data_IF_955648086426
#
_entry.id   IF_955648086426
#
_cell.length_a   1.000
_cell.length_b   1.000
_cell.length_c   1.000
_cell.angle_alpha   90.00
_cell.angle_beta   90.00
_cell.angle_gamma   90.00
#
_symmetry.space_group_name_H-M   'P 1'
#
loop_
_entity.id
_entity.type
_entity.pdbx_description
1 polymer ?
#
# COMPACT_ATOMS: atom_id res chain seq x y z
N UNK A 1 17.48 -7.26 8.37
CA UNK A 1 16.06 -7.72 7.40
C UNK A 1 15.05 -7.88 8.20
N UNK A 2 15.12 -8.25 9.36
CA UNK A 2 13.39 -8.39 10.32
C UNK A 2 12.85 -6.95 10.89
N UNK A 3 13.93 -6.06 10.72
CA UNK A 3 13.46 -4.98 11.38
C UNK A 3 11.89 -4.09 10.95
N UNK A 4 12.14 -3.55 9.50
CA UNK A 4 11.54 -3.25 8.81
C UNK A 4 10.26 -3.68 8.41
N UNK A 5 10.09 -5.36 8.74
CA UNK A 5 8.81 -5.86 8.41
C UNK A 5 8.00 -6.12 10.04
N UNK A 6 8.42 -5.46 10.87
CA UNK A 6 7.28 -5.95 12.28
C UNK A 6 6.94 -4.72 12.29
N UNK A 7 7.48 -2.98 11.51
CA UNK A 7 6.61 -2.73 11.78
C UNK A 7 5.52 -2.08 10.93
N UNK A 8 5.31 -2.92 9.47
CA UNK A 8 4.32 -2.75 8.83
C UNK A 8 3.25 -3.69 9.63
N UNK A 9 2.87 -3.94 10.60
CA UNK A 9 2.00 -4.59 11.63
C UNK A 9 1.36 -3.82 12.84
N UNK A 10 2.49 -3.22 13.06
CA UNK A 10 2.39 -2.79 14.52
C UNK A 10 1.43 -1.65 14.20
N UNK A 11 0.79 -0.93 12.87
CA UNK A 11 0.11 0.00 12.84
C UNK A 11 -1.45 -0.52 13.35
N UNK A 12 -1.52 -1.55 12.76
CA UNK A 12 -2.74 -1.96 12.86
C UNK A 12 -3.13 -2.32 14.43
N UNK A 13 -2.29 -2.64 15.83
CA UNK A 13 -2.63 -3.16 16.75
C UNK A 13 -2.02 -3.00 18.17
N UNK A 14 -2.71 -1.07 18.34
CA UNK A 14 -2.56 -0.69 19.75
C UNK A 14 -3.49 0.38 19.96
N UNK A 15 -4.51 -1.10 20.69
CA UNK A 15 -6.07 0.31 21.07
C UNK A 15 -5.73 -0.38 22.26
N UNK A 16 -4.56 -0.01 23.50
CA UNK A 16 -4.45 0.37 24.87
C UNK A 16 -4.26 1.69 25.41
N UNK A 17 -5.70 1.81 26.10
CA UNK A 17 -6.42 2.93 27.04
C UNK A 17 -5.41 3.33 28.35
N UNK A 18 -4.96 4.43 28.17
CA UNK A 18 -4.53 4.98 29.83
C UNK A 18 -5.03 6.22 29.34
N UNK A 19 -5.89 7.13 31.23
CA UNK A 19 -6.08 8.18 30.70
C UNK A 19 -5.22 9.31 31.19
N UNK A 20 -4.94 10.27 30.68
CA UNK A 20 -3.43 11.35 30.78
C UNK A 20 -4.59 12.63 31.42
N UNK A 21 -4.01 12.49 33.01
CA UNK A 21 -4.11 13.78 33.61
C UNK A 21 -3.35 14.62 32.86
N UNK A 22 -4.69 16.11 32.58
CA UNK A 22 -4.16 17.29 32.44
C UNK A 22 -3.69 18.06 33.49
N UNK A 23 -2.67 18.51 33.90
CA UNK A 23 -2.19 19.85 34.62
C UNK A 23 -2.01 20.97 33.31
N UNK A 24 -2.77 21.82 33.41
CA UNK A 24 -2.22 23.38 32.77
C UNK A 24 -1.06 23.89 33.25
N UNK A 25 -0.16 23.72 32.88
CA UNK A 25 1.08 24.91 32.94
C UNK A 25 1.29 25.98 31.63
N UNK A 26 0.96 27.21 31.83
CA UNK A 26 1.16 28.51 31.15
C UNK A 26 3.17 28.46 30.74
N UNK A 27 2.69 28.18 29.46
CA UNK A 27 4.67 28.47 28.89
C UNK A 27 4.10 29.41 27.69
N UNK A 28 4.99 31.33 28.44
CA UNK A 28 4.97 31.90 26.87
C UNK A 28 6.11 31.86 26.30
N UNK A 29 5.76 31.62 25.08
CA UNK A 29 6.14 31.29 23.72
C UNK A 29 6.95 32.55 23.46
N UNK A 30 8.88 32.61 23.78
CA UNK A 30 9.24 34.14 23.08
C UNK A 30 9.09 33.54 21.62
N UNK A 31 8.43 34.39 20.44
CA UNK A 31 8.35 34.35 19.27
C UNK A 31 10.14 35.05 18.99
N UNK A 32 10.89 33.60 18.79
CA UNK A 32 12.01 34.20 18.09
C UNK A 32 11.75 34.43 16.20
N UNK A 33 12.66 35.01 15.85
CA UNK A 33 12.16 35.68 14.40
C UNK A 33 13.10 34.88 13.86
N UNK A 34 12.44 34.02 13.16
CA UNK A 34 12.89 32.73 12.33
C UNK A 34 13.23 33.79 10.76
N UNK A 35 14.63 33.63 10.95
CA UNK A 35 15.51 34.38 9.58
C UNK A 35 15.18 33.42 8.61
N UNK A 36 14.36 34.43 7.33
CA UNK A 36 14.07 33.46 5.93
C UNK A 36 15.65 32.91 5.45
N UNK A 37 15.52 31.39 5.72
CA UNK A 37 16.31 30.39 4.91
C UNK A 37 16.58 31.10 3.47
N UNK A 38 17.45 31.20 3.22
CA UNK A 38 18.26 31.67 1.73
C UNK A 38 17.73 30.25 1.00
N UNK A 39 16.74 30.79 -0.05
CA UNK A 39 16.08 29.50 -1.33
C UNK A 39 17.76 29.48 -1.58
N UNK A 40 18.39 28.14 -1.68
CA UNK A 40 19.74 27.42 -2.55
C UNK A 40 18.78 27.54 -3.93
N UNK A 41 19.35 28.35 -4.66
CA UNK A 41 18.66 28.19 -6.17
C UNK A 41 19.32 26.79 -6.37
N UNK A 42 18.44 25.76 -6.62
CA UNK A 42 19.08 23.99 -7.01
C UNK A 42 18.75 24.70 -8.44
N UNK A 43 20.06 24.05 -8.96
CA UNK A 43 20.47 23.81 -10.65
C UNK A 43 19.85 23.08 -11.29
N UNK A 44 18.75 23.19 -12.39
CA UNK A 44 18.38 22.01 -13.37
C UNK A 44 18.31 20.97 -13.51
N UNK A 45 17.69 20.17 -12.98
CA UNK A 45 17.74 18.51 -13.24
C UNK A 45 18.99 18.07 -11.73
N UNK A 46 19.02 18.69 -10.39
CA UNK A 46 19.53 18.22 -9.81
C UNK A 46 19.31 16.70 -9.69
N UNK A 47 17.85 16.55 -9.33
CA UNK A 47 17.74 15.02 -9.01
C UNK A 47 17.18 14.12 -10.22
N UNK A 48 17.14 12.84 -9.98
CA UNK A 48 16.61 11.88 -10.96
C UNK A 48 15.84 10.79 -10.61
N UNK A 49 15.23 10.10 -11.07
CA UNK A 49 14.27 9.21 -10.59
C UNK A 49 14.36 8.05 -11.71
N UNK A 50 15.22 6.56 -11.54
CA UNK A 50 15.51 5.99 -12.48
C UNK A 50 14.24 4.95 -11.88
N UNK A 51 13.32 4.36 -12.87
CA UNK A 51 12.58 3.35 -12.83
C UNK A 51 12.78 1.82 -13.80
N UNK A 52 12.38 1.09 -13.54
CA UNK A 52 12.44 -0.49 -14.64
C UNK A 52 11.14 -1.42 -14.28
N UNK A 53 10.64 -2.26 -14.76
CA UNK A 53 9.61 -2.95 -15.19
C UNK A 53 10.26 -4.03 -13.28
N UNK A 54 8.62 -4.12 -12.97
CA UNK A 54 8.85 -5.05 -11.66
C UNK A 54 8.70 -6.27 -12.77
N UNK A 55 9.45 -7.15 -10.88
CA UNK A 55 9.40 -8.22 -11.13
C UNK A 55 8.75 -9.18 -9.58
N UNK A 56 7.57 -9.67 -10.17
CA UNK A 56 6.60 -9.98 -8.84
C UNK A 56 6.88 -10.97 -7.82
N UNK A 57 8.43 -11.72 -8.74
CA UNK A 57 8.42 -12.39 -7.27
C UNK A 57 9.51 -11.63 -6.50
N UNK A 58 10.20 -10.59 -6.55
CA UNK A 58 11.19 -9.84 -6.02
C UNK A 58 10.45 -9.13 -4.61
N UNK A 59 11.51 -9.33 -3.72
CA UNK A 59 10.93 -7.94 -2.43
C UNK A 59 11.71 -6.86 -2.46
N UNK A 60 12.71 -6.70 -3.29
CA UNK A 60 13.99 -5.60 -3.26
C UNK A 60 14.87 -5.58 -4.76
N UNK A 61 14.82 -4.97 -5.15
CA UNK A 61 16.16 -4.75 -5.85
C UNK A 61 17.47 -4.32 -5.44
N UNK A 62 18.69 -4.49 -6.58
CA UNK A 62 19.83 -4.32 -5.71
C UNK A 62 20.21 -3.06 -7.04
N UNK A 63 20.50 -1.76 -6.99
CA UNK A 63 21.19 -0.96 -8.25
C UNK A 63 22.32 -0.73 -7.97
N UNK A 64 23.38 -0.62 -8.80
CA UNK A 64 24.73 -0.51 -9.49
C UNK A 64 24.73 0.51 -10.53
N UNK A 65 25.27 2.18 -10.11
CA UNK A 65 25.56 3.03 -11.08
C UNK A 65 27.40 2.92 -11.35
N UNK A 66 27.41 2.95 -12.56
CA UNK A 66 29.17 2.87 -13.11
C UNK A 66 29.60 3.40 -13.99
N UNK A 67 30.61 4.18 -14.14
CA UNK A 67 31.11 5.15 -15.58
C UNK A 67 31.68 4.55 -16.98
N UNK A 68 31.60 3.44 -16.53
CA UNK A 68 32.25 2.48 -18.24
C UNK A 68 31.44 0.75 -17.52
N UNK A 69 30.98 0.20 -18.78
CA UNK A 69 30.84 -0.94 -18.86
C UNK A 69 32.13 -1.54 -19.23
N UNK A 70 32.14 -2.60 -17.86
CA UNK A 70 33.58 -3.26 -18.23
C UNK A 70 33.48 -4.18 -19.41
N UNK A 71 34.61 -4.93 -19.66
CA UNK A 71 35.14 -5.58 -20.85
C UNK A 71 34.79 -6.83 -20.75
N UNK A 72 34.49 -7.40 -19.27
CA UNK A 72 34.36 -9.01 -18.86
C UNK A 72 33.33 -8.78 -18.15
N UNK A 73 32.29 -7.91 -17.94
CA UNK A 73 31.13 -7.86 -17.32
C UNK A 73 30.34 -8.87 -17.52
N UNK A 74 30.25 -9.57 -15.95
CA UNK A 74 29.35 -10.67 -15.79
C UNK A 74 27.60 -10.97 -15.06
N UNK A 75 26.99 -11.13 -15.88
CA UNK A 75 25.90 -11.07 -15.66
C UNK A 75 25.39 -11.23 -14.01
N UNK A 76 25.88 -12.24 -13.54
CA UNK A 76 25.81 -12.74 -11.94
C UNK A 76 26.53 -12.32 -11.03
N UNK A 77 27.85 -11.13 -10.66
CA UNK A 77 28.21 -10.78 -10.22
C UNK A 77 28.21 -9.05 -10.41
N UNK A 78 28.11 -8.34 -8.69
CA UNK A 78 28.05 -7.22 -8.44
C UNK A 78 29.93 -6.58 -9.57
N UNK A 79 29.20 -4.98 -10.03
CA UNK A 79 30.80 -4.45 -10.68
C UNK A 79 31.37 -4.05 -9.26
N UNK A 80 32.77 -4.48 -9.47
CA UNK A 80 34.01 -4.44 -8.23
C UNK A 80 33.94 -2.50 -8.02
N UNK A 81 33.78 -1.82 -8.87
CA UNK A 81 33.96 0.02 -9.50
C UNK A 81 32.69 0.30 -9.43
N UNK A 82 31.44 -0.20 -9.12
CA UNK A 82 30.48 0.56 -8.99
C UNK A 82 30.70 2.17 -7.76
N UNK A 83 30.09 3.16 -8.83
CA UNK A 83 30.34 4.36 -8.15
C UNK A 83 29.36 4.61 -7.26
N UNK A 84 28.31 3.70 -7.11
CA UNK A 84 26.85 4.03 -6.46
C UNK A 84 26.60 2.09 -6.71
N UNK A 85 25.74 1.96 -5.08
CA UNK A 85 25.15 0.61 -5.16
C UNK A 85 24.44 0.81 -3.98
N UNK A 86 23.04 0.40 -4.19
CA UNK A 86 22.02 -0.16 -3.12
C UNK A 86 21.27 -0.77 -3.04
N UNK A 87 21.50 -1.98 -2.50
CA UNK A 87 21.00 -3.59 -2.19
C UNK A 87 19.76 -3.33 -1.55
N UNK A 88 19.16 -1.89 -1.34
CA UNK A 88 17.59 -2.33 -0.62
C UNK A 88 16.78 -1.18 -1.06
N UNK A 89 16.20 -1.99 -2.62
CA UNK A 89 15.42 -0.85 -2.88
C UNK A 89 13.69 -1.79 -3.12
N UNK A 90 12.99 -1.28 -2.18
CA UNK A 90 11.87 -2.29 -2.08
C UNK A 90 10.66 -2.12 -3.40
N UNK A 91 11.30 -0.73 -4.19
CA UNK A 91 9.61 -0.31 -5.13
C UNK A 91 11.04 -1.05 -6.46
N UNK A 92 10.13 -0.31 -7.33
CA UNK A 92 10.50 -0.44 -8.77
C UNK A 92 10.93 1.24 -9.42
N UNK A 93 11.55 2.13 -8.18
CA UNK A 93 11.67 3.18 -8.43
C UNK A 93 13.36 3.67 -7.51
N UNK A 94 13.28 4.63 -7.77
CA UNK A 94 14.83 5.58 -6.80
C UNK A 94 15.10 6.28 -7.35
N UNK A 95 15.18 7.39 -6.65
CA UNK A 95 15.21 8.91 -6.36
C UNK A 95 16.95 8.63 -6.56
N UNK A 96 17.90 9.69 -7.26
CA UNK A 96 19.10 10.15 -6.77
C UNK A 96 19.24 11.47 -7.26
N UNK A 97 20.43 11.76 -6.63
CA UNK A 97 20.97 13.48 -6.58
C UNK A 97 22.01 12.83 -7.52
N UNK A 98 21.96 13.83 -8.41
CA UNK A 98 22.58 13.67 -9.92
C UNK A 98 23.82 14.89 -9.46
N UNK A 99 23.93 15.77 -8.46
CA UNK A 99 25.13 17.01 -8.39
C UNK A 99 26.44 15.81 -8.20
N UNK A 100 25.97 15.18 -7.42
CA UNK A 100 27.36 14.23 -7.30
C UNK A 100 28.04 13.59 -8.01
N UNK A 101 27.76 13.72 -9.58
CA UNK A 101 28.43 12.82 -10.76
C UNK A 101 28.17 13.75 -11.60
N UNK A 102 27.87 15.00 -11.82
CA UNK A 102 28.15 16.12 -13.13
C UNK A 102 28.79 16.18 -13.80
N UNK A 103 30.11 15.63 -13.29
CA UNK A 103 31.54 15.57 -14.02
C UNK A 103 31.77 14.40 -14.28
N UNK A 104 31.03 13.05 -14.55
CA UNK A 104 31.06 11.80 -14.30
C UNK A 104 30.30 11.20 -15.37
N UNK A 105 30.14 11.47 -16.91
CA UNK A 105 29.71 10.92 -17.73
C UNK A 105 30.33 10.67 -18.81
N UNK A 106 29.89 9.52 -19.33
CA UNK A 106 28.23 8.95 -19.20
C UNK A 106 28.54 7.96 -18.38
N UNK A 107 27.09 8.20 -17.61
CA UNK A 107 26.63 6.98 -16.27
C UNK A 107 25.84 5.64 -17.04
N UNK A 108 26.26 4.89 -16.46
CA UNK A 108 25.17 3.63 -16.85
C UNK A 108 24.41 2.79 -15.20
N UNK A 109 23.44 2.01 -15.77
CA UNK A 109 23.19 1.26 -14.65
C UNK A 109 22.53 0.11 -15.10
N UNK A 110 22.36 -0.80 -14.06
CA UNK A 110 21.81 -1.99 -13.98
C UNK A 110 21.05 -2.48 -12.46
N UNK A 111 20.27 -3.68 -12.70
CA UNK A 111 19.10 -3.96 -11.80
C UNK A 111 19.37 -5.40 -11.20
N UNK A 112 19.36 -5.55 -10.59
CA UNK A 112 19.16 -7.16 -9.89
C UNK A 112 17.85 -7.59 -8.64
N UNK A 113 16.94 -8.47 -9.36
CA UNK A 113 16.23 -8.63 -8.40
C UNK A 113 16.20 -9.61 -7.15
N UNK A 114 15.63 -9.68 -6.14
CA UNK A 114 15.77 -10.87 -4.99
C UNK A 114 14.51 -10.96 -4.29
N UNK A 115 14.45 -12.35 -4.21
CA UNK A 115 13.15 -13.25 -3.59
C UNK A 115 12.90 -13.00 -2.10
N UNK A 116 12.41 -13.31 -1.63
CA UNK A 116 12.08 -13.33 -0.03
C UNK A 116 12.97 -14.08 0.58
N UNK A 117 13.76 -14.98 0.04
CA UNK A 117 14.61 -15.28 1.15
C UNK A 117 15.95 -14.92 0.71
N UNK A 118 15.77 -14.08 -0.19
CA UNK A 118 17.00 -12.72 0.01
C UNK A 118 17.92 -13.46 -0.92
N UNK A 119 17.44 -14.24 -1.98
CA UNK A 119 18.35 -14.95 -3.20
C UNK A 119 18.31 -14.19 -4.30
N UNK A 120 19.18 -14.06 -5.21
CA UNK A 120 19.08 -13.18 -6.59
C UNK A 120 18.13 -13.89 -7.28
N UNK A 121 16.88 -13.43 -8.30
CA UNK A 121 16.34 -14.03 -9.29
C UNK A 121 16.81 -13.81 -10.51
N UNK A 122 17.92 -14.55 -11.03
CA UNK A 122 18.31 -14.18 -12.21
C UNK A 122 19.27 -13.17 -11.91
N UNK A 123 20.08 -12.79 -13.52
CA UNK A 123 20.95 -11.86 -13.26
C UNK A 123 20.81 -10.42 -13.38
N UNK A 124 21.81 -9.50 -13.25
CA UNK A 124 21.67 -8.49 -13.79
C UNK A 124 21.10 -8.06 -14.87
N UNK A 125 20.29 -6.53 -14.99
CA UNK A 125 19.60 -6.72 -16.30
C UNK A 125 20.59 -6.17 -17.18
N UNK A 126 20.83 -5.93 -18.43
CA UNK A 126 21.60 -5.02 -19.15
C UNK A 126 21.77 -3.86 -18.70
N UNK A 127 22.86 -3.69 -18.85
CA UNK A 127 23.29 -1.98 -19.03
C UNK A 127 22.72 -1.21 -19.65
N UNK A 128 22.07 0.05 -19.02
CA UNK A 128 21.25 1.06 -19.15
C UNK A 128 21.77 2.31 -18.92
N UNK A 129 21.86 3.40 -20.34
CA UNK A 129 22.27 5.24 -20.26
C UNK A 129 21.26 5.75 -19.01
N UNK A 130 22.04 5.90 -17.93
CA UNK A 130 20.96 6.84 -16.81
C UNK A 130 20.41 7.76 -17.09
N UNK A 131 21.26 8.68 -18.07
CA UNK A 131 20.32 9.83 -18.61
C UNK A 131 19.21 9.61 -19.72
N UNK A 132 19.48 8.62 -20.42
CA UNK A 132 18.26 8.52 -21.15
C UNK A 132 17.30 7.72 -20.10
N UNK A 133 17.52 7.18 -19.11
CA UNK A 133 16.16 6.62 -17.98
C UNK A 133 15.77 7.45 -17.16
N UNK A 134 16.16 8.64 -16.63
CA UNK A 134 15.60 9.43 -15.71
C UNK A 134 14.67 10.42 -15.88
N UNK A 135 14.25 10.67 -15.19
CA UNK A 135 12.94 11.43 -14.98
C UNK A 135 13.68 11.77 -13.93
N UNK A 136 14.27 13.55 -14.91
CA UNK A 136 14.76 14.65 -14.17
C UNK A 136 13.24 15.38 -13.48
N UNK A 137 14.21 16.17 -11.91
CA UNK A 137 13.05 17.06 -11.12
C UNK A 137 14.36 17.95 -10.56
N UNK A 138 14.02 19.39 -10.28
CA UNK A 138 14.91 20.33 -9.67
C UNK A 138 14.43 20.41 -8.18
N UNK A 139 13.65 19.51 -7.88
CA UNK A 139 13.31 19.01 -6.07
C UNK A 139 14.09 18.24 -5.72
N UNK A 140 14.57 18.38 -4.33
CA UNK A 140 14.23 17.72 -3.37
C UNK A 140 13.36 17.26 -2.53
N UNK A 141 12.59 16.17 -3.03
CA UNK A 141 11.00 16.20 -2.57
C UNK A 141 10.77 14.41 -2.90
N UNK A 142 10.04 13.92 -2.39
CA UNK A 142 9.51 12.82 -2.68
C UNK A 142 8.77 12.96 -3.63
N UNK A 143 8.48 11.85 -4.72
CA UNK A 143 7.48 12.01 -5.84
C UNK A 143 6.23 11.02 -5.30
N UNK A 144 4.99 11.47 -4.87
CA UNK A 144 4.03 10.99 -4.63
C UNK A 144 3.80 10.32 -6.15
N UNK A 145 3.20 8.91 -5.87
CA UNK A 145 2.58 7.68 -6.37
C UNK A 145 0.94 8.64 -7.05
N UNK A 146 0.14 8.32 -7.87
CA UNK A 146 -0.65 8.91 -8.18
C UNK A 146 -1.57 7.82 -9.20
N UNK A 147 -2.16 6.99 -7.69
CA UNK A 147 -3.06 5.71 -7.41
C UNK A 147 -4.44 6.11 -8.04
N UNK A 148 -4.94 6.93 -8.46
CA UNK A 148 -6.30 7.18 -8.43
C UNK A 148 -6.53 7.70 -9.98
N UNK A 149 -5.84 7.59 -10.68
CA UNK A 149 -5.78 8.08 -12.30
C UNK A 149 -6.06 7.86 -13.22
N UNK A 150 -6.16 6.27 -12.80
CA UNK A 150 -6.36 4.86 -14.33
C UNK A 150 -7.32 3.60 -14.01
N UNK A 151 -8.46 3.58 -14.56
CA UNK A 151 -9.32 2.41 -14.23
C UNK A 151 -10.50 2.43 -13.48
N UNK A 152 -11.28 1.34 -13.44
CA UNK A 152 -12.50 1.44 -12.11
C UNK A 152 -11.93 1.30 -11.00
N UNK A 153 -11.10 1.63 -10.74
CA UNK A 153 -10.81 1.48 -9.21
C UNK A 153 -11.07 2.46 -8.65
N UNK A 154 -11.83 2.12 -7.40
CA UNK A 154 -12.54 3.44 -6.37
C UNK A 154 -11.30 4.60 -5.41
N UNK A 155 -11.76 5.50 -4.98
CA UNK A 155 -10.95 6.07 -3.99
C UNK A 155 -11.16 5.37 -3.10
N UNK A 156 -10.32 5.03 -2.15
CA UNK A 156 -10.31 4.04 -0.96
C UNK A 156 -10.86 4.55 0.52
N UNK A 157 -11.61 4.30 1.27
CA UNK A 157 -12.45 5.42 2.58
C UNK A 157 -11.20 5.25 3.23
N UNK A 158 -10.16 4.38 3.10
CA UNK A 158 -9.08 4.27 4.21
C UNK A 158 -7.55 4.64 3.52
N UNK A 159 -7.44 5.83 3.10
CA UNK A 159 -6.39 5.93 2.18
C UNK A 159 -4.91 5.59 1.90
N UNK A 160 -4.05 5.45 1.17
CA UNK A 160 -2.98 4.54 1.40
C UNK A 160 -2.37 5.93 0.75
N UNK A 161 -0.80 6.19 1.26
CA UNK A 161 -0.03 7.47 0.68
C UNK A 161 0.89 6.53 0.24
N UNK A 162 0.96 6.47 -1.01
CA UNK A 162 2.58 6.01 -1.35
C UNK A 162 3.43 6.90 -2.41
N UNK A 163 4.70 6.66 -2.36
CA UNK A 163 5.68 7.85 -3.07
C UNK A 163 6.87 7.13 -3.11
N UNK A 164 7.82 7.77 -4.46
CA UNK A 164 9.27 7.29 -4.25
C UNK A 164 9.91 8.54 -3.28
N UNK A 165 10.55 7.89 -2.29
CA UNK A 165 11.16 8.41 -1.40
C UNK A 165 12.36 9.52 -1.81
N UNK A 166 13.14 10.61 -1.13
CA UNK A 166 13.96 11.15 -2.08
C UNK A 166 15.42 11.03 -1.60
N UNK A 167 16.56 11.54 -2.09
CA UNK A 167 17.55 10.83 -1.36
C UNK A 167 18.13 11.84 0.13
N UNK A 168 19.08 11.29 0.79
CA UNK A 168 18.98 11.07 2.53
C UNK A 168 17.97 11.14 3.31
N UNK A 169 16.75 10.98 2.79
CA UNK A 169 15.85 10.97 4.04
C UNK A 169 15.69 9.30 4.69
N UNK A 170 15.84 9.37 5.70
CA UNK A 170 15.69 8.30 6.81
C UNK A 170 14.51 7.52 7.23
N UNK A 171 13.52 8.93 6.81
CA UNK A 171 12.12 8.41 7.07
C UNK A 171 10.84 9.86 6.67
N UNK A 172 9.87 9.50 6.53
CA UNK A 172 9.14 10.09 6.02
C UNK A 172 8.19 11.09 6.73
N UNK A 173 7.83 12.02 6.57
CA UNK A 173 5.94 12.42 7.18
C UNK A 173 5.05 13.32 6.07
N UNK A 174 3.93 12.43 6.45
CA UNK A 174 3.26 13.16 5.45
C UNK A 174 1.91 13.36 6.16
N UNK A 175 1.49 14.46 5.71
CA UNK A 175 0.88 15.42 5.98
C UNK A 175 -0.50 15.11 4.75
N UNK A 176 -1.66 15.23 5.70
CA UNK A 176 -3.11 15.57 4.83
C UNK A 176 -3.67 17.10 5.66
N UNK A 177 -4.27 17.65 4.18
CA UNK A 177 -4.97 18.90 4.70
C UNK A 177 -6.11 18.99 4.32
N UNK A 178 -7.18 20.16 4.42
CA UNK A 178 -8.61 20.05 3.84
C UNK A 178 -8.28 21.29 2.93
N UNK A 179 -7.76 21.99 2.69
CA UNK A 179 -7.12 22.66 1.14
C UNK A 179 -6.26 22.38 0.89
N UNK A 180 -6.17 22.90 -0.56
CA UNK A 180 -4.64 22.92 -0.93
C UNK A 180 -3.46 23.85 0.03
N UNK A 181 -2.75 23.05 -0.13
CA UNK A 181 -1.60 24.00 1.13
C UNK A 181 -1.15 25.58 0.44
N UNK A 182 -0.84 26.00 1.46
CA UNK A 182 -0.72 27.53 1.43
C UNK A 182 1.06 27.89 0.91
N UNK A 183 1.85 26.60 1.63
CA UNK A 183 2.95 26.72 1.90
C UNK A 183 3.94 26.03 1.10
N UNK A 184 3.71 25.71 -0.41
CA UNK A 184 4.44 24.79 -1.37
C UNK A 184 5.68 24.59 -1.17
N UNK A 185 6.94 25.86 -1.28
CA UNK A 185 7.76 26.02 -0.79
C UNK A 185 8.19 25.98 0.39
N UNK A 186 8.03 25.73 1.39
CA UNK A 186 8.22 25.88 2.74
C UNK A 186 8.71 24.56 3.49
N UNK A 187 9.26 24.67 4.57
CA UNK A 187 9.40 23.61 5.11
C UNK A 187 8.43 23.37 6.55
N UNK A 188 7.62 24.32 6.72
CA UNK A 188 6.23 24.56 7.72
C UNK A 188 5.65 23.42 7.40
N UNK A 189 4.83 22.86 8.42
CA UNK A 189 3.04 21.89 8.57
C UNK A 189 2.36 23.82 7.59
N UNK A 190 1.14 23.01 6.32
CA UNK A 190 -0.09 23.46 6.50
C UNK A 190 -0.61 24.23 6.94
N UNK A 191 -1.25 25.49 7.61
CA UNK A 191 -2.22 25.91 8.89
C UNK A 191 -3.71 24.96 8.27
N UNK A 192 -3.65 24.38 7.22
CA UNK A 192 -5.14 23.81 6.55
C UNK A 192 -4.70 22.15 7.16
N UNK A 193 -3.57 21.72 8.17
CA UNK A 193 -3.49 20.11 8.35
C UNK A 193 -4.62 19.32 9.08
N UNK A 194 -5.13 18.38 8.77
CA UNK A 194 -5.86 17.52 9.83
C UNK A 194 -5.59 16.38 9.84
N UNK A 195 -4.95 15.97 9.65
CA UNK A 195 -3.83 14.77 10.17
C UNK A 195 -2.16 14.82 9.87
N UNK A 196 -1.26 13.94 9.90
CA UNK A 196 0.31 13.95 10.10
C UNK A 196 0.93 12.86 10.63
N UNK A 197 1.91 12.01 10.43
CA UNK A 197 1.81 10.58 10.17
C UNK A 197 3.62 10.32 9.99
N UNK A 198 4.30 10.02 10.56
CA UNK A 198 5.80 9.40 10.02
C UNK A 198 5.73 8.14 9.97
N UNK A 199 6.87 8.21 8.87
CA UNK A 199 7.13 6.71 8.37
C UNK A 199 8.55 6.13 8.27
N UNK A 200 9.26 4.94 8.30
CA UNK A 200 10.07 5.31 7.55
C UNK A 200 9.92 3.94 6.14
N UNK A 201 8.87 3.90 5.92
CA UNK A 201 8.51 2.81 4.59
C UNK A 201 8.47 3.94 3.60
N UNK A 202 7.79 3.78 2.44
CA UNK A 202 7.46 4.44 1.24
C UNK A 202 5.97 4.65 1.11
N UNK A 203 4.91 4.24 1.96
CA UNK A 203 4.02 4.54 1.88
C UNK A 203 3.52 4.31 3.44
N UNK A 204 2.43 5.10 3.62
CA UNK A 204 1.55 5.67 5.13
C UNK A 204 0.09 4.87 4.80
N UNK A 205 -0.52 4.08 6.00
CA UNK A 205 -1.99 3.48 5.57
C UNK A 205 -2.41 4.90 6.49
N UNK A 206 -3.40 5.33 6.19
CA UNK A 206 -4.67 6.26 6.80
C UNK A 206 -5.33 5.41 7.68
N UNK A 207 -5.21 5.43 9.20
CA UNK A 207 -6.13 4.93 10.28
C UNK A 207 -7.82 5.33 10.01
N UNK A 208 -7.65 6.32 9.55
CA UNK A 208 -8.88 7.39 9.42
C UNK A 208 -9.38 7.14 8.16
N UNK A 209 -11.16 6.68 8.14
CA UNK A 209 -11.91 7.09 7.04
C UNK A 209 -11.83 8.20 6.46
N UNK A 210 -11.50 8.76 5.07
CA UNK A 210 -11.43 10.37 4.34
C UNK A 210 -12.32 10.29 3.49
N UNK A 211 -13.30 11.43 3.56
CA UNK A 211 -14.17 11.33 2.61
C UNK A 211 -14.23 13.17 2.18
N UNK A 212 -14.88 13.50 1.47
CA UNK A 212 -14.77 15.02 0.65
C UNK A 212 -13.76 14.85 -0.05
N UNK A 213 -13.20 16.36 -0.38
CA UNK A 213 -11.90 16.40 -1.07
C UNK A 213 -10.90 17.28 0.03
N UNK A 214 -9.91 16.46 -0.04
CA UNK A 214 -8.85 16.42 0.61
C UNK A 214 -7.45 16.41 -0.11
N UNK A 215 -6.28 16.93 0.18
CA UNK A 215 -4.97 16.81 -0.21
C UNK A 215 -4.19 16.30 0.81
N UNK A 216 -3.17 15.47 -0.32
CA UNK A 216 -1.94 15.01 0.94
C UNK A 216 -0.71 15.45 0.50
N UNK A 217 0.30 15.55 1.05
CA UNK A 217 2.20 15.65 0.11
C UNK A 217 2.95 14.42 1.52
N UNK A 218 3.75 14.50 1.02
CA UNK A 218 5.35 14.04 1.99
C UNK A 218 6.51 15.02 2.06
N UNK A 219 7.37 14.62 2.84
CA UNK A 219 8.57 14.93 2.97
C UNK A 219 9.57 14.29 3.63
N UNK A 220 10.99 14.36 3.14
CA UNK A 220 11.89 13.14 3.72
C UNK A 220 12.25 13.80 5.30
N UNK A 221 12.83 13.20 6.12
CA UNK A 221 13.15 13.75 7.35
C UNK A 221 14.54 12.57 7.47
N UNK A 222 15.73 13.36 7.80
CA UNK A 222 16.77 13.26 8.15
C UNK A 222 17.09 12.45 9.37
N UNK A 223 17.76 11.00 9.98
CA UNK A 223 17.84 10.42 11.35
C UNK A 223 17.84 11.06 12.27
N UNK A 224 18.33 12.33 12.45
CA UNK A 224 17.71 13.64 13.42
C UNK A 224 16.00 14.15 13.32
N UNK A 225 15.78 13.69 12.46
CA UNK A 225 14.22 13.82 12.47
C UNK A 225 14.01 15.37 11.60
N UNK A 226 14.98 16.00 11.25
CA UNK A 226 14.78 17.26 10.08
C UNK A 226 14.34 16.65 8.91
N UNK A 227 13.67 18.39 8.40
CA UNK A 227 13.33 17.82 6.93
C UNK A 227 14.88 17.79 6.26
N UNK A 228 14.54 16.89 5.04
CA UNK A 228 15.27 16.72 3.97
C UNK A 228 15.03 16.91 2.85
N UNK A 229 15.22 17.96 2.23
CA UNK A 229 14.72 18.83 1.13
C UNK A 229 13.11 19.58 1.14
N UNK A 230 12.13 19.69 0.20
CA UNK A 230 10.98 20.15 0.43
C UNK A 230 9.40 19.26 0.85
N UNK A 231 8.40 19.34 0.47
CA UNK A 231 7.40 19.21 0.52
C UNK A 231 6.91 18.39 -0.51
N UNK A 232 6.60 17.23 -1.46
CA UNK A 232 6.13 17.01 -2.38
C UNK A 232 5.17 17.96 -2.84
N UNK A 233 4.77 18.00 -4.15
CA UNK A 233 3.40 18.46 -4.65
C UNK A 233 2.16 17.51 -3.82
N UNK A 234 1.69 18.59 -3.65
CA UNK A 234 0.19 18.25 -3.15
C UNK A 234 -0.76 17.40 -4.32
N UNK A 235 -0.95 15.89 -3.47
CA UNK A 235 -1.85 15.08 -4.61
C UNK A 235 -3.54 15.59 -4.00
N UNK A 236 -4.70 16.04 -5.06
CA UNK A 236 -5.99 16.24 -4.42
C UNK A 236 -6.55 14.65 -4.89
N UNK A 237 -7.41 14.58 -3.14
CA UNK A 237 -8.04 13.19 -3.45
C UNK A 237 -9.76 13.52 -3.33
N UNK A 238 -10.20 13.46 -4.11
CA UNK A 238 -11.92 13.46 -4.24
C UNK A 238 -12.44 12.51 -3.76
N UNK A 239 -13.42 12.30 -2.36
CA UNK A 239 -13.78 11.27 -2.05
C UNK A 239 -15.76 11.35 -1.31
N UNK A 240 -16.11 11.91 -2.59
CA UNK A 240 -17.64 12.50 -2.04
C UNK A 240 -18.61 11.62 -1.52
N UNK A 241 -19.19 11.91 -0.69
CA UNK A 241 -20.70 10.84 0.01
C UNK A 241 -21.50 10.75 -0.84
N UNK A 242 -22.02 9.75 -1.06
CA UNK A 242 -23.03 9.76 -2.29
C UNK A 242 -23.40 8.33 -2.30
N UNK A 243 -24.64 8.28 -2.83
CA UNK A 243 -25.16 6.86 -3.25
C UNK A 243 -24.46 6.30 -3.67
N UNK A 244 -23.87 4.70 -3.62
CA UNK A 244 -23.32 3.79 -4.80
C UNK A 244 -24.22 2.81 -5.15
N UNK A 245 -24.36 2.15 -6.48
CA UNK A 245 -25.13 1.06 -6.73
C UNK A 245 -23.74 -0.42 -6.09
N UNK A 246 -22.72 -0.25 -5.66
CA UNK A 246 -21.87 -1.55 -5.23
C UNK A 246 -20.81 -1.07 -4.77
N UNK A 247 -20.62 -1.64 -3.17
CA UNK A 247 -19.45 -0.53 -1.91
C UNK A 247 -18.88 -2.49 -2.07
N UNK A 248 -17.20 -2.12 -2.42
CA UNK A 248 -16.61 -3.60 -1.34
C UNK A 248 -16.24 -3.32 -0.35
N UNK A 249 -16.65 -4.33 0.82
CA UNK A 249 -16.27 -4.60 2.41
C UNK A 249 -15.30 -5.44 2.80
N UNK A 250 -14.18 -4.96 3.44
CA UNK A 250 -13.47 -6.68 3.67
C UNK A 250 -11.99 -5.93 4.13
N UNK A 251 -11.09 -7.07 4.62
CA UNK A 251 -9.81 -6.92 5.20
C UNK A 251 -8.86 -6.34 3.84
N UNK A 252 -7.78 -6.46 4.14
CA UNK A 252 -6.41 -6.01 3.40
C UNK A 252 -6.51 -6.36 1.81
N UNK A 253 -7.41 -8.30 1.69
CA UNK A 253 -7.38 -9.03 0.09
C UNK A 253 -8.36 -7.90 -0.71
N UNK A 254 -8.96 -6.94 -0.23
CA UNK A 254 -10.49 -6.08 -0.78
C UNK A 254 -9.77 -4.53 -0.83
N UNK A 255 -9.05 -4.16 0.60
CA UNK A 255 -8.55 -2.79 0.34
C UNK A 255 -7.82 -2.67 -0.61
N UNK A 256 -6.82 -3.69 -1.07
CA UNK A 256 -6.05 -3.59 -1.91
C UNK A 256 -4.75 -3.73 -1.84
N UNK A 257 -3.37 -4.17 -2.66
CA UNK A 257 -2.10 -4.59 -2.23
C UNK A 257 -1.94 -5.79 -2.65
N UNK A 258 -0.94 -6.38 -2.84
CA UNK A 258 -0.69 -7.70 -3.71
C UNK A 258 0.84 -8.20 -3.30
N UNK A 259 1.86 -6.67 -2.42
CA UNK A 259 2.90 -7.58 -2.96
C UNK A 259 3.65 -6.83 -1.42
N UNK A 260 4.81 -7.09 -0.68
CA UNK A 260 5.58 -6.35 0.37
C UNK A 260 5.53 -5.14 -0.13
N UNK A 261 5.95 -4.46 -1.46
CA UNK A 261 6.42 -3.24 -2.06
C UNK A 261 5.06 -2.71 -2.27
N UNK A 262 4.15 -3.18 -2.31
CA UNK A 262 2.96 -2.52 -3.78
C UNK A 262 1.62 -2.45 -2.61
N UNK A 263 1.59 -1.53 -2.10
CA UNK A 263 0.24 -1.19 -0.87
C UNK A 263 -1.27 -1.01 -2.10
N UNK A 264 -2.41 -0.81 -1.56
CA UNK A 264 -3.43 -0.50 -1.68
C UNK A 264 -3.69 1.03 -2.66
N UNK A 265 -2.50 1.42 -2.86
CA UNK A 265 -2.40 2.72 -3.68
C UNK A 265 -2.17 2.48 -4.99
N UNK A 266 -1.53 1.13 -5.10
CA UNK A 266 -1.10 0.85 -6.56
C UNK A 266 -2.24 -0.08 -7.01
N UNK A 267 -2.87 0.50 -8.03
CA UNK A 267 -4.24 -0.27 -7.99
C UNK A 267 -3.91 -1.12 -8.76
N UNK A 268 -2.81 -1.53 -9.65
CA UNK A 268 -2.60 -2.75 -9.81
C UNK A 268 -2.99 -4.06 -9.45
N UNK A 269 -3.07 -3.42 -7.76
CA UNK A 269 -3.02 -4.97 -7.07
C UNK A 269 -4.17 -4.55 -6.19
N UNK A 270 -5.23 -3.94 -7.00
CA UNK A 270 -7.24 -4.21 -5.99
C UNK A 270 -7.98 -5.13 -7.37
N UNK A 271 -9.03 -5.62 -6.92
CA UNK A 271 -9.51 -6.14 -7.89
C UNK A 271 -10.48 -5.56 -8.52
N UNK A 272 -10.77 -4.36 -7.62
CA UNK A 272 -11.69 -3.65 -8.41
C UNK A 272 -11.27 -2.71 -9.48
N UNK A 273 -10.01 -2.92 -9.52
CA UNK A 273 -9.76 -2.36 -11.05
C UNK A 273 -9.78 -2.66 -12.38
N UNK A 274 -10.05 -4.03 -12.00
CA UNK A 274 -10.31 -5.24 -13.59
C UNK A 274 -11.73 -5.39 -13.09
N UNK A 275 -12.71 -4.12 -12.57
CA UNK A 275 -14.56 -4.95 -12.21
C UNK A 275 -15.13 -4.17 -13.82
N UNK A 276 -15.75 -4.79 -13.63
CA UNK A 276 -17.01 -4.20 -15.38
C UNK A 276 -17.61 -3.08 -14.87
N UNK A 277 -18.18 -2.96 -13.75
CA UNK A 277 -18.94 -1.71 -13.05
C UNK A 277 -18.15 -0.76 -12.07
N UNK A 278 -18.64 0.03 -11.78
CA UNK A 278 -17.85 1.15 -10.49
C UNK A 278 -18.21 0.47 -9.53
N UNK A 279 -17.18 0.56 -8.10
CA UNK A 279 -17.26 0.22 -6.48
C UNK A 279 -16.68 1.29 -5.88
N UNK A 280 -17.10 1.40 -4.62
CA UNK A 280 -16.58 2.08 -3.53
C UNK A 280 -15.84 0.84 -2.74
N UNK A 281 -14.66 1.43 -2.46
CA UNK A 281 -13.69 0.63 -1.85
C UNK A 281 -13.87 1.00 -0.27
N UNK A 282 -14.79 0.23 0.59
CA UNK A 282 -14.79 0.89 2.51
C UNK A 282 -13.85 -0.54 3.26
N UNK A 283 -12.79 -1.24 2.45
CA UNK A 283 -12.33 -2.00 2.86
C UNK A 283 -11.42 -1.49 3.91
N UNK A 284 -10.37 -1.73 4.87
CA UNK A 284 -9.42 -1.90 5.89
C UNK A 284 -8.50 -2.99 5.98
N UNK A 285 -7.04 -2.46 5.50
CA UNK A 285 -6.27 -3.49 5.73
C UNK A 285 -5.91 -3.89 7.24
N UNK A 286 -6.15 -5.28 8.04
CA UNK A 286 -5.87 -5.74 8.95
C UNK A 286 -7.09 -5.83 10.04
N UNK A 287 -7.95 -5.50 9.25
CA UNK A 287 -9.25 -6.05 9.92
C UNK A 287 -9.57 -7.19 9.87
N UNK A 288 -10.12 -7.88 11.66
CA UNK A 288 -10.39 -9.19 11.29
C UNK A 288 -11.91 -9.00 11.35
N UNK A 289 -13.05 -10.24 11.33
CA UNK A 289 -14.66 -10.45 11.36
C UNK A 289 -14.95 -9.18 12.29
N UNK A 290 -14.87 -9.45 13.46
CA UNK A 290 -14.91 -8.47 14.58
C UNK A 290 -15.11 -6.92 14.46
N UNK A 291 -14.09 -6.77 13.57
CA UNK A 291 -13.88 -4.96 13.36
C UNK A 291 -14.66 -4.85 12.69
N UNK A 292 -14.96 -5.75 11.82
CA UNK A 292 -15.32 -5.54 10.28
C UNK A 292 -17.10 -5.08 11.09
N UNK A 293 -17.36 -6.01 11.14
CA UNK A 293 -19.12 -5.69 12.74
C UNK A 293 -19.26 -4.45 13.15
N UNK A 294 -18.13 -3.92 14.05
CA UNK A 294 -17.71 -2.65 14.85
C UNK A 294 -17.81 -1.57 14.02
N UNK A 295 -17.19 -1.61 13.05
CA UNK A 295 -17.64 0.03 11.58
C UNK A 295 -18.15 -0.42 10.39
N UNK A 296 -19.08 -1.18 10.39
CA UNK A 296 -20.25 -1.11 9.68
C UNK A 296 -21.43 0.10 9.59
N UNK A 297 -22.14 0.34 10.57
CA UNK A 297 -22.84 1.76 10.38
C UNK A 297 -21.99 3.23 10.31
N UNK A 298 -20.37 3.01 10.37
CA UNK A 298 -19.66 4.45 10.38
C UNK A 298 -19.33 4.34 8.74
N UNK A 299 -18.86 3.37 8.18
CA UNK A 299 -18.28 2.70 7.16
C UNK A 299 -19.17 2.91 5.80
N UNK A 300 -20.08 1.79 6.13
CA UNK A 300 -20.81 1.61 5.10
C UNK A 300 -22.29 2.16 4.66
N UNK A 301 -23.00 3.07 5.81
CA UNK A 301 -24.19 3.57 5.60
C UNK A 301 -23.88 4.99 5.27
N UNK A 302 -22.95 5.53 5.25
CA UNK A 302 -23.37 6.62 5.02
C UNK A 302 -23.26 6.86 3.51
N UNK A 303 -22.47 5.86 2.45
CA UNK A 303 -22.58 5.58 1.28
C UNK A 303 -24.00 5.01 0.57
N UNK A 304 -24.66 4.32 1.47
CA UNK A 304 -26.14 3.46 1.39
C UNK A 304 -26.00 3.10 -0.11
N UNK A 305 -24.99 1.55 0.10
CA UNK A 305 -24.64 1.06 -1.52
C UNK A 305 -26.20 -0.03 -1.66
N UNK A 306 -26.51 -0.15 -2.77
CA UNK A 306 -27.50 -1.03 -2.85
C UNK A 306 -27.04 -2.46 -2.64
N UNK A 307 -25.57 -2.76 -2.89
CA UNK A 307 -25.29 -4.05 -2.72
C UNK A 307 -23.60 -4.09 -1.90
N UNK A 308 -23.40 -4.82 -1.43
CA UNK A 308 -22.41 -4.65 -0.42
C UNK A 308 -21.34 -6.36 -0.73
N UNK A 309 -20.61 -5.99 -1.30
CA UNK A 309 -19.64 -7.37 -1.65
C UNK A 309 -18.38 -7.56 -0.67
N UNK A 310 -18.72 -8.57 0.06
CA UNK A 310 -18.06 -9.04 1.26
C UNK A 310 -17.49 -10.27 1.52
N UNK A 311 -15.60 -9.20 1.46
CA UNK A 311 -14.52 -10.69 1.87
C UNK A 311 -13.87 -10.27 3.11
N UNK A 312 -14.41 -11.26 4.09
CA UNK A 312 -13.57 -11.00 5.70
C UNK A 312 -13.47 -12.37 6.30
N UNK A 313 -12.58 -12.24 7.04
CA UNK A 313 -12.30 -13.48 8.06
C UNK A 313 -10.54 -14.03 7.67
N UNK A 314 -10.07 -13.46 7.06
CA UNK A 314 -8.92 -14.14 6.79
C UNK A 314 -7.51 -13.82 8.16
N UNK A 315 -7.81 -13.12 8.28
CA UNK A 315 -7.00 -12.62 9.76
C UNK A 315 -7.67 -13.03 10.97
N UNK A 316 -8.67 -13.40 11.08
CA UNK A 316 -9.41 -13.70 11.79
C UNK A 316 -9.01 -15.64 12.06
N UNK A 317 -9.22 -16.07 11.25
CA UNK A 317 -9.04 -17.74 10.98
C UNK A 317 -7.57 -18.14 11.17
N UNK A 318 -6.65 -17.33 10.67
CA UNK A 318 -4.97 -17.29 10.40
C UNK A 318 -4.66 -17.47 12.02
N UNK A 319 -5.47 -16.53 12.85
CA UNK A 319 -5.23 -15.92 13.62
C UNK A 319 -5.94 -17.06 14.76
N UNK A 320 -6.58 -18.21 14.59
CA UNK A 320 -7.21 -19.17 15.43
C UNK A 320 -8.13 -18.75 16.17
N UNK A 321 -8.88 -17.59 15.27
CA UNK A 321 -10.44 -17.32 15.66
C UNK A 321 -11.50 -19.03 15.36
N UNK A 322 -12.31 -19.47 15.92
CA UNK A 322 -13.03 -20.27 15.61
C UNK A 322 -13.88 -20.23 14.32
N UNK A 323 -14.04 -20.91 13.13
CA UNK A 323 -14.92 -20.80 11.95
C UNK A 323 -16.35 -20.10 12.90
N UNK A 324 -16.81 -20.53 13.48
CA UNK A 324 -18.03 -20.33 14.28
C UNK A 324 -18.06 -18.74 14.28
N UNK A 325 -17.52 -18.15 15.04
CA UNK A 325 -17.48 -16.79 15.18
C UNK A 325 -17.11 -16.17 14.65
N UNK A 326 -16.53 -16.36 13.38
CA UNK A 326 -16.51 -15.77 11.97
C UNK A 326 -17.73 -15.82 11.50
N UNK A 327 -18.36 -17.00 11.26
CA UNK A 327 -19.85 -16.81 10.50
C UNK A 327 -20.68 -16.01 11.42
N UNK A 328 -20.54 -16.24 12.68
CA UNK A 328 -21.63 -15.14 13.37
C UNK A 328 -20.97 -13.65 13.07
N UNK A 329 -20.15 -13.46 13.06
CA UNK A 329 -19.76 -12.35 12.43
C UNK A 329 -20.05 -11.64 11.17
N UNK A 330 -20.11 -12.38 10.18
CA UNK A 330 -20.64 -12.51 9.05
C UNK A 330 -22.01 -12.69 8.86
N UNK A 331 -22.61 -13.18 9.91
CA UNK A 331 -23.97 -13.19 9.83
C UNK A 331 -24.91 -12.04 10.35
N UNK A 332 -23.91 -11.35 11.27
CA UNK A 332 -24.34 -10.41 11.92
C UNK A 332 -24.23 -8.87 10.48
N UNK A 333 -23.35 -8.61 9.69
CA UNK A 333 -23.01 -8.25 8.74
C UNK A 333 -24.19 -8.13 7.97
N UNK A 334 -24.96 -9.23 7.21
CA UNK A 334 -25.67 -9.18 6.67
C UNK A 334 -27.12 -9.04 7.01
N UNK A 335 -26.85 -8.96 8.38
CA UNK A 335 -28.51 -8.90 9.07
C UNK A 335 -28.19 -7.24 8.94
N UNK A 336 -27.47 -6.38 9.47
CA UNK A 336 -27.26 -4.86 9.76
C UNK A 336 -27.66 -4.42 8.13
N UNK A 337 -26.99 -4.83 6.96
CA UNK A 337 -27.22 -5.48 5.24
C UNK A 337 -28.73 -4.92 5.33
N UNK A 338 -29.89 -5.88 5.85
CA UNK A 338 -31.02 -6.21 5.14
C UNK A 338 -31.48 -4.86 6.13
N UNK A 339 -31.28 -4.74 7.27
CA UNK A 339 -31.82 -3.79 8.04
C UNK A 339 -32.03 -2.44 7.60
N UNK A 340 -31.25 -2.33 6.54
CA UNK A 340 -30.58 -0.88 6.18
C UNK A 340 -31.39 -1.07 4.31
N UNK A 341 -31.93 -2.00 3.87
CA UNK A 341 -32.23 -2.38 2.53
C UNK A 341 -30.76 -2.66 1.84
N UNK A 342 -29.91 -2.64 2.14
CA UNK A 342 -28.65 -3.65 1.48
C UNK A 342 -28.63 -4.95 0.91
N UNK A 343 -28.40 -5.40 -0.20
CA UNK A 343 -28.08 -6.69 -0.26
C UNK A 343 -26.73 -7.24 -0.23
N UNK A 344 -26.49 -7.97 0.91
CA UNK A 344 -25.06 -8.41 1.22
C UNK A 344 -24.70 -9.75 0.25
N UNK A 345 -23.37 -9.82 -0.41
CA UNK A 345 -23.56 -10.61 -1.10
C UNK A 345 -21.77 -11.26 -0.22
N UNK A 346 -21.82 -12.46 -0.02
CA UNK A 346 -20.65 -12.82 0.90
C UNK A 346 -19.26 -13.24 -0.54
N UNK A 347 -18.05 -13.27 -0.25
CA UNK A 347 -17.51 -13.60 -1.16
C UNK A 347 -16.27 -15.07 -0.05
N UNK A 348 -16.11 -16.12 -0.64
CA UNK A 348 -15.48 -17.00 -0.38
C UNK A 348 -14.03 -16.25 -0.28
N UNK A 349 -13.31 -17.19 1.07
CA UNK A 349 -12.07 -16.54 1.07
C UNK A 349 -10.86 -17.47 -0.04
N UNK A 350 -9.68 -17.03 -0.74
CA UNK A 350 -8.86 -17.57 -0.88
C UNK A 350 -8.32 -18.51 0.06
N UNK A 351 -7.46 -18.87 -0.16
CA UNK A 351 -6.06 -19.87 0.10
C UNK A 351 -5.35 -19.33 0.66
N UNK A 352 -4.40 -19.34 1.77
CA UNK A 352 -3.25 -18.88 2.34
C UNK A 352 -1.94 -19.61 1.84
N UNK A 353 -1.05 -19.15 2.08
CA UNK A 353 0.84 -19.76 2.21
C UNK A 353 0.87 -19.26 3.85
N UNK A 354 1.23 -20.34 4.76
CA UNK A 354 1.37 -20.29 5.75
C UNK A 354 3.20 -19.67 5.60
N UNK A 355 4.11 -20.30 5.31
CA UNK A 355 5.17 -19.92 5.11
C UNK A 355 6.04 -19.24 4.78
N UNK A 356 5.10 -18.56 3.46
CA UNK A 356 5.57 -16.97 3.28
C UNK A 356 4.83 -16.32 4.27
N UNK A 357 4.23 -16.21 4.77
CA UNK A 357 3.48 -15.65 5.85
C UNK A 357 4.65 -15.38 6.81
N UNK A 358 4.92 -16.14 7.65
CA UNK A 358 5.75 -16.48 8.71
C UNK A 358 7.44 -16.27 7.67
N UNK A 359 7.77 -15.90 6.67
CA UNK A 359 9.00 -15.35 6.17
C UNK A 359 8.88 -13.91 5.74
N UNK A 360 8.00 -13.33 5.33
CA UNK A 360 7.28 -12.27 5.22
C UNK A 360 6.73 -11.12 6.64
N UNK A 361 6.09 -11.57 7.21
CA UNK A 361 5.53 -10.91 8.60
C UNK A 361 5.89 -11.63 9.94
N UNK A 362 6.38 -12.76 9.50
CA UNK A 362 7.38 -13.06 11.00
C UNK A 362 6.39 -12.75 12.51
N UNK A 363 4.89 -13.75 11.56
CA UNK A 363 3.70 -14.29 12.17
C UNK A 363 3.43 -15.87 11.81
N UNK A 364 3.21 -16.48 12.91
CA UNK A 364 2.71 -17.66 13.13
C UNK A 364 1.54 -17.66 12.28
N UNK A 365 0.99 -19.16 11.87
CA UNK A 365 -0.42 -19.22 11.31
C UNK A 365 -0.92 -20.53 12.21
N UNK A 366 -2.10 -20.22 12.12
CA UNK A 366 -3.31 -21.66 12.92
C UNK A 366 -2.67 -22.89 11.95
N UNK A 367 -2.52 -23.41 12.71
CA UNK A 367 -2.22 -25.05 12.19
C UNK A 367 -3.90 -25.91 11.50
N UNK A 368 -4.76 -25.70 11.89
CA UNK A 368 -6.07 -25.79 12.06
C UNK A 368 -6.70 -24.67 10.84
N UNK A 369 -5.99 -23.80 10.05
CA UNK A 369 -6.31 -22.89 9.33
C UNK A 369 -7.65 -22.85 8.10
N UNK A 370 -6.86 -24.15 7.52
CA UNK A 370 -7.22 -25.00 6.45
C UNK A 370 -8.71 -25.44 6.39
N UNK A 371 -8.95 -25.97 7.59
CA UNK A 371 -10.22 -26.83 8.11
C UNK A 371 -11.26 -25.47 8.26
N UNK A 372 -10.78 -24.60 9.07
CA UNK A 372 -11.74 -23.06 9.59
C UNK A 372 -11.87 -22.43 8.04
N UNK A 373 -11.04 -22.57 7.12
CA UNK A 373 -10.95 -22.01 5.95
C UNK A 373 -12.60 -22.67 4.96
N UNK A 374 -12.38 -23.48 5.03
CA UNK A 374 -13.26 -24.62 4.27
C UNK A 374 -14.57 -24.50 5.16
N UNK A 375 -14.61 -24.52 6.86
CA UNK A 375 -16.14 -24.51 7.31
C UNK A 375 -16.68 -23.00 6.69
N UNK A 376 -15.69 -21.68 6.65
CA UNK A 376 -16.33 -20.76 6.40
C UNK A 376 -16.92 -20.64 4.63
N UNK A 377 -16.03 -21.13 4.10
CA UNK A 377 -16.56 -21.26 2.87
C UNK A 377 -17.52 -22.33 2.04
N UNK A 378 -17.80 -23.22 3.34
CA UNK A 378 -19.01 -24.14 2.94
C UNK A 378 -20.20 -22.98 3.12
N UNK A 379 -20.35 -22.37 4.74
CA UNK A 379 -21.22 -21.52 4.78
C UNK A 379 -21.29 -20.41 3.97
N UNK A 380 -20.95 -19.84 3.82
CA UNK A 380 -20.26 -18.86 2.14
C UNK A 380 -21.28 -19.07 0.99
N UNK A 381 -21.06 -20.06 0.20
CA UNK A 381 -21.49 -21.07 -0.34
C UNK A 381 -23.03 -21.22 -0.14
N UNK A 382 -23.62 -21.35 1.22
CA UNK A 382 -24.84 -21.75 1.43
C UNK A 382 -25.89 -20.21 1.16
N UNK A 383 -25.29 -19.51 0.47
CA UNK A 383 -25.76 -18.02 0.92
C UNK A 383 -26.02 -17.31 -0.26
N UNK A 384 -26.04 -15.90 -0.47
CA UNK A 384 -26.01 -15.15 -1.97
C UNK A 384 -25.02 -14.52 -1.50
N UNK A 385 -23.80 -15.53 -3.10
CA UNK A 385 -22.33 -15.51 -2.92
C UNK A 385 -21.79 -15.32 -3.92
N UNK A 386 -20.65 -14.78 -4.53
CA UNK A 386 -19.77 -15.03 -5.57
C UNK A 386 -18.23 -15.74 -4.88
N UNK A 387 -17.91 -16.98 -5.19
CA UNK A 387 -16.89 -17.72 -5.26
C UNK A 387 -15.59 -17.22 -5.76
N UNK A 388 -15.11 -16.53 -5.14
CA UNK A 388 -13.99 -15.59 -5.25
C UNK A 388 -13.12 -16.93 -5.37
N UNK A 389 -13.15 -17.97 -4.41
CA UNK A 389 -12.14 -19.33 -4.26
C UNK A 389 -11.66 -19.87 -5.11
N UNK A 390 -12.78 -20.58 -6.11
CA UNK A 390 -12.91 -21.09 -7.19
C UNK A 390 -11.87 -21.16 -8.06
N UNK A 391 -10.96 -20.40 -8.57
CA UNK A 391 -10.07 -20.63 -9.34
C UNK A 391 -8.80 -21.21 -8.71
N UNK A 392 -8.82 -21.14 -7.45
CA UNK A 392 -7.59 -21.45 -6.39
C UNK A 392 -7.91 -23.07 -6.07
N UNK A 393 -9.22 -23.81 -5.89
CA UNK A 393 -9.63 -24.72 -5.66
C UNK A 393 -8.93 -25.66 -5.31
N UNK A 394 -7.90 -26.27 -6.35
CA UNK A 394 -6.98 -26.97 -6.51
C UNK A 394 -5.42 -27.15 -5.91
N UNK A 395 -5.25 -25.68 -5.57
CA UNK A 395 -4.55 -25.14 -4.63
C UNK A 395 -4.23 -25.44 -3.04
N UNK A 396 -3.76 -26.53 -2.83
CA UNK A 396 -3.69 -26.66 -1.19
C UNK A 396 -2.97 -25.46 -0.27
N UNK A 397 -2.09 -24.44 -0.94
CA UNK A 397 -1.90 -22.99 -0.34
C UNK A 397 -1.41 -22.48 -1.57
N UNK A 398 -1.61 -21.16 -1.68
CA UNK A 398 -1.06 -20.12 -2.74
C UNK A 398 0.17 -20.19 -2.74
N UNK A 399 0.28 -20.61 -4.31
CA UNK A 399 2.06 -20.57 -4.64
C UNK A 399 2.66 -19.25 -4.58
N UNK A 400 3.64 -18.94 -4.57
CA UNK A 400 4.59 -18.06 -4.41
C UNK A 400 4.21 -17.31 -5.55
N UNK A 401 4.46 -17.29 -6.49
CA UNK A 401 4.15 -16.81 -8.05
C UNK A 401 2.93 -15.68 -8.06
N UNK A 402 1.50 -16.15 -7.04
CA UNK A 402 0.12 -15.74 -7.11
C UNK A 402 0.59 -14.68 -5.37
N UNK A 403 1.09 -14.83 -5.23
CA UNK A 403 0.98 -14.22 -3.71
C UNK A 403 2.46 -14.36 -3.28
N UNK A 404 3.09 -13.40 -3.39
CA UNK A 404 4.53 -13.44 -2.80
C UNK A 404 4.38 -13.64 -1.27
N UNK A 405 4.15 -12.67 -0.50
CA UNK A 405 3.80 -12.83 1.23
C UNK A 405 2.82 -14.07 1.70
N UNK A 406 2.22 -15.03 1.05
CA UNK A 406 0.96 -15.89 1.29
C UNK A 406 -0.29 -15.57 2.19
N UNK A 407 -0.79 -14.13 1.32
CA UNK A 407 -1.80 -13.68 1.63
C UNK A 407 -2.30 -12.53 0.70
N UNK A 408 -1.41 -11.54 0.16
CA UNK A 408 -1.78 -10.85 -0.64
C UNK A 408 -1.62 -11.20 -2.25
N UNK A 409 -2.31 -11.77 -3.18
CA UNK A 409 -2.33 -11.75 -4.11
C UNK A 409 -1.63 -10.61 -5.26
N UNK A 410 -0.82 -10.94 -5.97
CA UNK A 410 -0.48 -9.95 -7.42
C UNK A 410 -1.74 -10.33 -7.97
N UNK A 411 -0.95 -9.20 -9.61
CA UNK A 411 -2.08 -8.33 -9.69
C UNK A 411 -3.04 -9.74 -10.90
N UNK A 412 -2.53 -10.88 -11.01
CA UNK A 412 -3.06 -11.75 -11.76
C UNK A 412 -3.79 -12.59 -10.72
N UNK A 413 -3.99 -13.32 -9.70
CA UNK A 413 -4.40 -13.23 -8.64
C UNK A 413 -5.92 -12.61 -8.66
N UNK A 414 -5.05 -11.12 -8.59
CA UNK A 414 -6.43 -9.85 -8.50
C UNK A 414 -7.64 -10.39 -9.70
N UNK A 415 -6.97 -10.57 -11.04
CA UNK A 415 -7.57 -10.11 -12.13
C UNK A 415 -8.65 -11.73 -12.47
N UNK A 416 -8.62 -12.51 -11.83
CA UNK A 416 -8.83 -13.87 -11.23
C UNK A 416 -9.76 -14.01 -10.74
N UNK A 417 -9.55 -13.24 -8.87
CA UNK A 417 -11.23 -12.91 -8.80
C UNK A 417 -11.73 -11.86 -9.81
N UNK A 418 -11.41 -11.17 -9.98
CA UNK A 418 -12.44 -10.12 -11.03
C UNK A 418 -13.24 -10.55 -11.74
N UNK A 419 -12.51 -11.47 -12.46
CA UNK A 419 -13.59 -11.95 -13.52
C UNK A 419 -14.29 -13.23 -13.05
N UNK A 420 -13.66 -13.90 -11.99
CA UNK A 420 -15.65 -14.63 -11.27
C UNK A 420 -16.38 -13.50 -10.77
N UNK A 421 -15.96 -12.23 -10.24
CA UNK A 421 -16.85 -11.00 -9.88
C UNK A 421 -17.96 -10.80 -11.13
N UNK A 422 -17.05 -10.40 -11.74
CA UNK A 422 -17.98 -9.76 -13.12
C UNK A 422 -18.82 -10.89 -14.12
N UNK A 423 -18.63 -12.05 -14.13
CA UNK A 423 -19.66 -13.49 -14.18
C UNK A 423 -20.38 -13.57 -13.11
N UNK A 424 -20.41 -13.28 -11.88
CA UNK A 424 -21.35 -14.05 -11.42
C UNK A 424 -22.30 -12.80 -11.21
N UNK A 425 -21.83 -11.59 -10.36
CA UNK A 425 -22.55 -10.34 -10.30
C UNK A 425 -23.68 -9.95 -10.85
N UNK A 426 -23.22 -10.02 -12.18
CA UNK A 426 -24.93 -9.82 -12.93
C UNK A 426 -25.77 -10.57 -12.76
N UNK A 427 -25.94 -11.92 -12.71
CA UNK A 427 -26.66 -13.07 -12.55
C UNK A 427 -27.14 -12.90 -11.21
N UNK A 428 -26.78 -12.27 -10.01
CA UNK A 428 -27.15 -12.13 -8.88
C UNK A 428 -28.07 -10.73 -8.64
N UNK A 429 -28.16 -9.70 -9.72
CA UNK A 429 -28.66 -8.65 -9.64
C UNK A 429 -29.87 -8.94 -10.88
N UNK A 430 -29.68 -9.87 -11.58
CA UNK A 430 -30.73 -10.60 -12.50
C UNK A 430 -32.61 -11.02 -11.91
N UNK A 431 -31.85 -11.87 -10.93
CA UNK A 431 -32.47 -12.42 -10.00
C UNK A 431 -32.89 -12.47 -8.36
#
# INVERSE_FOLDING_TARGET
MTIQWKRRLAAGLVLAVLPLIITAGSLHFHCEEVRAAQVIKEEKGSYGCLTWPQNLNAVRSEVEIFKKIPKDLRADTPIANAIYRNTHVYTNSLMLDMRQWQAEKPLFYRVRAYDLDGHPIGPYSQPADVESALFKTERNAPIPHDPYGKGNGSVLLYPVYAYTGNPNAASYEVEVTSRYPENLHGFSPSVHRIYAAKTELTDLYDDAPRTGTYYWRVRGMDSTGKPVGEWSLPQEIKNPVKHWKVAVYGDSISHGGGHLSFGPADLAYSYESYLDFPSINLSQSGDTSEAMVMRFEKDVLPFSPEYLLILGGTNSLRAGVPAADVISDLKEIQRKCREHGITPILMTLPPINPENIQKAFNEPTYEGWKASFDEVNAFIRGEVHIDTAAPFEEMEELPTWLALDGIHGDWNMKRMMAEVINREFPKIMAG
#
